data_IF_252282678153
#
_entry.id   IF_252282678153
#
_cell.length_a   1.000
_cell.length_b   1.000
_cell.length_c   1.000
_cell.angle_alpha   90.00
_cell.angle_beta   90.00
_cell.angle_gamma   90.00
#
_symmetry.space_group_name_H-M   'P 1'
#
loop_
_entity.id
_entity.type
_entity.pdbx_description
1 polymer ?
#
# COMPACT_ATOMS: atom_id res chain seq x y z
N UNK A 1 8.02 -10.13 -13.40
CA UNK A 1 8.31 -10.00 -11.91
C UNK A 1 9.90 -9.90 -11.77
N UNK A 2 9.76 -8.51 -10.84
CA UNK A 2 10.75 -8.34 -10.03
C UNK A 2 11.42 -8.81 -8.82
N UNK A 3 10.07 -9.30 -7.78
CA UNK A 3 10.08 -9.97 -6.96
C UNK A 3 9.37 -11.50 -6.35
N UNK A 4 10.49 -12.69 -7.21
CA UNK A 4 10.02 -14.11 -7.65
C UNK A 4 9.84 -14.99 -5.82
N UNK A 5 9.74 -14.69 -5.09
CA UNK A 5 9.97 -14.71 -3.90
C UNK A 5 8.75 -13.76 -3.24
N UNK A 6 8.41 -12.78 -3.47
CA UNK A 6 7.34 -12.25 -2.89
C UNK A 6 5.88 -13.28 -3.21
N UNK A 7 5.07 -13.32 -1.78
CA UNK A 7 3.57 -13.52 -2.07
C UNK A 7 3.04 -13.82 -2.98
N UNK A 8 2.79 -12.26 -2.76
CA UNK A 8 2.16 -11.66 -4.78
C UNK A 8 2.36 -12.65 -5.72
N UNK A 9 3.56 -12.98 -5.81
CA UNK A 9 4.69 -13.01 -7.26
C UNK A 9 4.13 -14.70 -7.03
N UNK A 10 3.52 -15.31 -6.01
CA UNK A 10 3.37 -16.98 -5.69
C UNK A 10 2.92 -17.59 -7.15
N UNK A 11 3.51 -18.80 -7.48
CA UNK A 11 3.00 -19.36 -8.93
C UNK A 11 2.89 -18.71 -10.23
N UNK A 12 3.59 -17.39 -10.32
CA UNK A 12 3.34 -16.52 -11.45
C UNK A 12 4.85 -17.05 -12.25
N UNK A 13 4.76 -17.01 -13.21
CA UNK A 13 5.47 -17.10 -14.44
C UNK A 13 6.73 -16.15 -14.42
N UNK A 14 8.09 -15.87 -14.85
CA UNK A 14 9.08 -14.60 -14.88
C UNK A 14 8.04 -12.81 -15.21
N UNK A 15 7.27 -13.68 -16.44
CA UNK A 15 6.79 -12.71 -17.11
C UNK A 15 5.56 -13.46 -17.66
N UNK A 16 4.29 -12.22 -18.04
CA UNK A 16 3.48 -12.66 -18.49
C UNK A 16 2.55 -11.59 -19.58
N UNK A 17 1.90 -11.68 -20.40
CA UNK A 17 1.44 -10.64 -21.64
C UNK A 17 0.12 -10.30 -21.68
N UNK A 18 -0.34 -9.38 -21.61
CA UNK A 18 -1.62 -9.05 -21.85
C UNK A 18 -1.53 -8.44 -23.52
N UNK A 19 -2.11 -8.82 -24.37
CA UNK A 19 -2.16 -8.51 -25.81
C UNK A 19 -2.62 -6.86 -26.16
N UNK A 20 -3.81 -6.54 -25.13
CA UNK A 20 -4.45 -4.93 -25.27
C UNK A 20 -4.55 -4.72 -23.74
N UNK A 21 -3.93 -3.57 -23.64
CA UNK A 21 -4.17 -3.02 -22.03
C UNK A 21 -3.66 -1.25 -22.45
N UNK A 22 -4.22 -0.42 -21.41
CA UNK A 22 -3.86 1.01 -21.35
C UNK A 22 -2.30 1.15 -20.66
N UNK A 23 -1.54 2.05 -21.69
CA UNK A 23 -0.58 2.44 -21.20
C UNK A 23 -0.18 3.20 -20.17
N UNK A 24 0.51 2.78 -19.11
CA UNK A 24 0.95 4.21 -17.94
C UNK A 24 2.38 3.88 -17.94
N UNK A 25 3.11 5.02 -18.23
CA UNK A 25 4.74 5.60 -18.31
C UNK A 25 5.09 6.09 -16.94
N UNK A 26 6.92 5.99 -16.61
CA UNK A 26 7.71 6.72 -15.91
C UNK A 26 8.03 8.01 -16.39
N UNK A 27 7.64 8.96 -15.40
CA UNK A 27 8.25 8.77 -14.26
C UNK A 27 6.66 9.03 -13.59
N UNK A 28 6.79 7.92 -12.81
CA UNK A 28 5.08 8.12 -11.76
C UNK A 28 5.22 8.61 -10.59
N UNK A 29 5.17 9.81 -10.27
CA UNK A 29 4.17 10.81 -9.31
C UNK A 29 3.95 9.93 -7.66
N UNK A 30 4.35 8.49 -7.52
CA UNK A 30 4.62 8.02 -6.18
C UNK A 30 5.15 8.09 -5.83
N UNK A 31 5.16 7.56 -3.85
CA UNK A 31 6.75 7.74 -3.18
C UNK A 31 7.29 6.20 -3.67
N UNK A 32 8.76 6.20 -3.28
CA UNK A 32 9.13 4.51 -3.25
C UNK A 32 8.58 3.62 -2.58
N UNK A 33 8.39 2.63 -3.45
CA UNK A 33 7.61 1.58 -2.85
C UNK A 33 8.38 0.82 -1.69
N UNK A 34 7.98 0.58 -0.72
CA UNK A 34 8.73 -0.62 -0.26
C UNK A 34 8.99 -2.17 -0.57
N UNK A 35 8.45 -2.39 -1.96
CA UNK A 35 8.84 -3.66 -2.89
C UNK A 35 8.40 -3.49 -4.20
N UNK A 36 9.19 -3.19 -5.41
CA UNK A 36 8.47 -3.34 -7.02
C UNK A 36 8.24 -4.50 -7.32
N UNK A 37 6.81 -5.56 -7.10
CA UNK A 37 6.67 -6.88 -7.92
C UNK A 37 6.97 -7.27 -8.90
N UNK A 38 6.10 -6.19 -9.55
CA UNK A 38 6.45 -6.67 -11.36
C UNK A 38 6.37 -4.57 -11.61
N UNK A 39 7.31 -4.60 -13.49
CA UNK A 39 7.65 -3.79 -14.12
C UNK A 39 6.82 -4.39 -15.02
N UNK A 40 5.89 -3.51 -15.86
CA UNK A 40 5.24 -3.28 -17.24
C UNK A 40 5.87 -2.65 -18.51
N UNK A 41 6.51 -3.70 -19.62
CA UNK A 41 7.00 -2.97 -20.67
C UNK A 41 5.58 -2.97 -21.66
N UNK A 42 5.83 -1.76 -22.63
CA UNK A 42 4.81 -1.54 -23.30
C UNK A 42 5.43 -1.59 -24.64
N UNK A 43 4.07 -1.65 -25.53
CA UNK A 43 4.41 -1.38 -27.03
C UNK A 43 5.38 0.33 -27.59
N UNK A 44 4.71 1.36 -26.77
CA UNK A 44 5.28 2.24 -27.36
C UNK A 44 6.37 2.76 -26.51
N UNK A 45 7.01 1.67 -25.66
CA UNK A 45 8.89 2.04 -25.72
C UNK A 45 9.14 1.85 -24.05
N UNK A 46 7.77 2.57 -23.47
CA UNK A 46 7.38 2.54 -21.91
C UNK A 46 7.54 1.76 -21.00
N UNK A 47 8.22 2.20 -19.79
CA UNK A 47 8.16 0.84 -18.55
C UNK A 47 7.55 1.93 -17.64
N UNK A 48 6.73 1.01 -16.31
CA UNK A 48 5.74 0.97 -15.51
C UNK A 48 5.90 -0.04 -14.24
N UNK A 49 6.65 0.90 -13.39
CA UNK A 49 6.02 0.14 -11.65
C UNK A 49 4.63 -0.56 -11.54
N UNK A 50 3.91 -1.25 -12.37
CA UNK A 50 2.95 -1.77 -12.24
C UNK A 50 2.47 -2.57 -11.59
N UNK A 51 3.43 -3.29 -10.80
CA UNK A 51 3.12 -4.00 -9.17
C UNK A 51 4.11 -3.72 -8.36
N UNK A 52 3.61 -2.72 -7.52
CA UNK A 52 4.25 -1.96 -5.88
C UNK A 52 3.18 -1.90 -4.65
N UNK A 53 4.03 -2.33 -3.79
CA UNK A 53 3.61 -2.54 -2.27
C UNK A 53 3.92 -1.02 -1.02
N UNK A 54 3.29 -1.01 -0.63
CA UNK A 54 3.35 0.53 0.63
C UNK A 54 2.59 -0.51 2.16
N UNK A 55 3.12 0.09 3.23
CA UNK A 55 2.53 0.05 3.94
C UNK A 55 2.09 1.63 4.56
N UNK A 56 1.13 1.86 5.10
CA UNK A 56 -0.05 2.93 5.92
C UNK A 56 -0.23 2.49 7.53
N UNK A 57 0.90 2.96 8.38
CA UNK A 57 0.20 2.47 9.34
C UNK A 57 0.09 0.71 9.47
N UNK A 58 -1.20 0.16 10.30
CA UNK A 58 -1.21 -1.04 10.57
C UNK A 58 -1.88 -1.95 9.00
N UNK A 59 -1.89 -0.47 7.89
CA UNK A 59 -2.32 -1.32 6.49
C UNK A 59 -1.21 -1.73 5.83
N UNK A 60 -1.56 -2.92 4.73
CA UNK A 60 -0.69 -2.97 3.57
C UNK A 60 -1.36 -2.64 2.31
N UNK A 61 -0.70 -2.38 1.34
CA UNK A 61 -1.28 -1.84 0.13
C UNK A 61 -0.75 -2.07 -0.75
N UNK A 62 -1.26 -2.81 -1.88
CA UNK A 62 -0.78 -3.14 -3.25
C UNK A 62 -1.33 -2.23 -4.23
N UNK A 63 -0.56 -1.84 -5.42
CA UNK A 63 -1.19 -0.88 -6.54
C UNK A 63 -0.96 -1.93 -7.69
N UNK A 64 -1.78 -2.30 -8.50
CA UNK A 64 -1.37 -2.84 -9.59
C UNK A 64 -2.04 -2.21 -10.63
N UNK A 65 -1.45 -2.18 -11.61
CA UNK A 65 -2.00 -1.08 -12.88
C UNK A 65 -3.20 -2.01 -14.25
N UNK A 66 -2.74 -3.02 -14.23
CA UNK A 66 -3.65 -3.80 -15.39
C UNK A 66 -5.36 -3.57 -14.98
N UNK A 67 -6.20 -3.08 -15.72
CA UNK A 67 -7.12 -3.29 -15.61
C UNK A 67 -7.96 -2.20 -16.34
N UNK A 68 -7.68 -1.70 -17.26
CA UNK A 68 -8.63 -1.08 -18.08
C UNK A 68 -10.10 -1.27 -19.02
N UNK A 69 -10.93 -0.68 -18.41
CA UNK A 69 -12.40 -0.58 -18.65
C UNK A 69 -12.83 -1.67 -19.62
N UNK A 70 -12.11 -0.81 -21.20
CA UNK A 70 -12.58 -1.41 -22.79
C UNK A 70 -11.89 -2.30 -22.43
N UNK A 71 -11.06 -3.14 -21.78
CA UNK A 71 -10.32 -4.59 -22.19
C UNK A 71 -10.68 -5.63 -21.20
N UNK A 72 -10.95 -6.74 -21.26
CA UNK A 72 -11.27 -8.40 -20.42
C UNK A 72 -10.04 -8.68 -19.31
N UNK A 73 -8.84 -7.66 -19.19
CA UNK A 73 -8.03 -7.77 -18.22
C UNK A 73 -8.72 -8.81 -17.28
N UNK A 74 -9.40 -8.24 -16.24
CA UNK A 74 -10.10 -9.19 -15.27
C UNK A 74 -10.71 -10.82 -15.86
N UNK A 75 -10.56 -10.92 -16.93
CA UNK A 75 -10.91 -12.50 -17.26
C UNK A 75 -9.15 -13.31 -17.22
N UNK A 76 -8.30 -12.37 -17.46
CA UNK A 76 -6.94 -13.23 -17.70
C UNK A 76 -6.75 -13.93 -16.62
N UNK A 77 -6.44 -15.73 -16.29
CA UNK A 77 -6.09 -16.33 -15.16
C UNK A 77 -5.23 -15.75 -14.18
N UNK A 78 -3.70 -15.24 -14.83
CA UNK A 78 -2.40 -14.79 -14.46
C UNK A 78 -3.07 -13.10 -13.32
N UNK A 79 -3.88 -12.51 -14.33
CA UNK A 79 -4.49 -11.44 -13.45
C UNK A 79 -4.80 -11.40 -11.84
N UNK A 80 -6.60 -12.50 -12.57
CA UNK A 80 -6.92 -13.21 -11.12
C UNK A 80 -5.86 -13.95 -10.40
N UNK A 81 -5.27 -14.58 -10.81
CA UNK A 81 -4.10 -14.78 -9.44
C UNK A 81 -3.36 -14.00 -8.63
N UNK A 82 -2.76 -12.96 -9.66
CA UNK A 82 -2.64 -11.95 -8.92
C UNK A 82 -3.01 -11.07 -7.86
N UNK A 83 -4.70 -11.01 -8.12
CA UNK A 83 -5.01 -10.41 -7.55
C UNK A 83 -5.64 -11.29 -6.15
N UNK A 84 -5.42 -12.55 -6.29
CA UNK A 84 -5.78 -13.71 -4.89
C UNK A 84 -4.84 -13.49 -3.81
N UNK A 85 -3.43 -13.53 -4.65
CA UNK A 85 -2.27 -14.06 -3.33
C UNK A 85 -1.86 -11.56 -2.86
N UNK A 86 -2.34 -11.31 -3.84
CA UNK A 86 -2.29 -9.58 -3.24
C UNK A 86 -3.57 -9.56 -2.06
N UNK A 87 -4.53 -10.12 -1.70
CA UNK A 87 -5.83 -9.93 -1.12
C UNK A 87 -5.09 -10.62 0.01
N UNK A 88 -4.29 -11.55 -0.20
CA UNK A 88 -3.88 -12.73 0.95
C UNK A 88 -2.32 -12.23 1.48
N UNK A 89 -1.88 -11.99 0.64
CA UNK A 89 -0.62 -11.19 1.11
C UNK A 89 -1.15 -9.49 2.07
N UNK A 90 -1.97 -9.13 1.41
CA UNK A 90 -2.80 -8.05 1.97
C UNK A 90 -3.52 -8.27 3.34
N UNK A 91 -3.71 -9.53 3.44
CA UNK A 91 -4.52 -10.17 4.85
C UNK A 91 -3.42 -9.57 6.24
N UNK A 92 -4.31 -8.98 7.14
CA UNK A 92 -3.36 -8.39 8.38
C UNK A 92 -4.09 -9.32 9.57
N UNK A 93 -3.78 -10.41 10.17
CA UNK A 93 -4.40 -11.15 11.11
C UNK A 93 -5.07 -10.41 12.47
N UNK A 94 -4.00 -9.56 12.53
CA UNK A 94 -4.16 -8.78 13.87
C UNK A 94 -5.28 -7.98 14.42
N UNK A 95 -6.27 -7.21 14.77
CA UNK A 95 -7.13 -7.29 15.32
C UNK A 95 -7.00 -5.83 14.60
N UNK A 96 -8.64 -5.54 14.19
CA UNK A 96 -8.64 -4.17 13.67
C UNK A 96 -8.36 -2.90 14.28
N UNK A 97 -7.38 -2.03 14.06
CA UNK A 97 -7.37 -0.80 14.69
C UNK A 97 -8.30 0.22 14.40
N UNK A 98 -9.36 0.33 15.96
CA UNK A 98 -10.92 1.43 15.58
C UNK A 98 -10.29 2.96 15.39
N UNK A 99 -9.38 3.00 16.24
CA UNK A 99 -9.28 4.75 16.64
C UNK A 99 -7.59 4.80 16.10
N UNK A 100 -7.16 4.84 14.70
CA UNK A 100 -5.87 4.80 14.14
C UNK A 100 -5.91 6.61 13.71
N UNK A 101 -6.77 7.40 13.90
CA UNK A 101 -6.14 9.11 14.44
C UNK A 101 -6.49 9.39 15.61
N UNK A 102 -6.59 8.33 16.71
CA UNK A 102 -7.17 8.86 18.17
C UNK A 102 -5.75 9.29 18.61
N UNK A 103 -5.82 10.92 18.62
CA UNK A 103 -4.36 11.01 19.51
C UNK A 103 -4.54 11.40 20.68
N UNK A 104 -5.38 11.56 22.03
CA UNK A 104 -5.98 12.38 22.78
C UNK A 104 -4.97 12.80 23.64
N UNK A 105 -4.98 14.04 24.09
CA UNK A 105 -3.97 14.69 24.75
C UNK A 105 -3.84 14.00 26.53
N UNK A 106 -3.00 13.67 26.23
CA UNK A 106 -2.77 12.74 27.96
C UNK A 106 -1.81 13.65 28.78
N UNK A 107 -2.64 14.03 30.55
CA UNK A 107 -1.91 14.28 31.41
C UNK A 107 -0.56 14.18 31.44
N UNK A 108 0.50 14.82 31.72
CA UNK A 108 1.71 14.68 32.42
C UNK A 108 2.10 13.68 33.24
N UNK A 109 0.73 13.62 34.22
CA UNK A 109 0.62 12.72 35.14
C UNK A 109 0.87 11.19 34.73
N UNK A 110 -0.14 11.23 33.70
CA UNK A 110 -0.05 9.28 33.32
C UNK A 110 1.53 9.52 32.39
N UNK A 111 2.53 10.12 32.43
CA UNK A 111 3.63 9.86 31.60
C UNK A 111 4.30 8.61 31.96
N UNK A 112 5.02 7.93 31.89
CA UNK A 112 5.89 6.27 31.96
C UNK A 112 6.97 7.04 32.80
N UNK A 113 7.37 8.21 33.20
CA UNK A 113 8.36 8.75 33.06
C UNK A 113 8.04 10.14 34.37
N UNK A 114 8.72 10.52 35.08
CA UNK A 114 8.09 11.38 36.31
C UNK A 114 8.97 12.65 35.79
N UNK A 115 7.77 13.76 34.69
CA UNK A 115 7.97 14.98 34.10
C UNK A 115 7.69 15.49 34.92
N UNK A 116 7.76 17.26 34.96
CA UNK A 116 6.78 18.67 35.00
C UNK A 116 6.98 19.29 33.68
N UNK A 117 5.53 19.58 33.66
CA UNK A 117 5.14 20.12 32.30
C UNK A 117 5.65 21.88 32.71
N UNK A 118 5.85 22.08 30.97
CA UNK A 118 6.63 23.36 31.66
C UNK A 118 6.05 24.21 30.16
N UNK A 119 6.35 25.70 29.96
CA UNK A 119 5.04 26.54 29.23
C UNK A 119 3.54 26.59 28.90
N UNK A 120 2.94 27.68 28.21
CA UNK A 120 1.49 27.54 28.00
C UNK A 120 1.38 25.94 27.10
N UNK A 121 0.34 25.51 27.50
CA UNK A 121 -0.62 24.58 27.14
C UNK A 121 -2.11 25.57 26.16
N UNK A 122 -2.79 24.77 25.01
CA UNK A 122 -3.31 25.02 24.13
C UNK A 122 -4.22 24.58 24.45
N UNK A 123 -4.66 23.28 24.52
CA UNK A 123 -5.79 22.35 25.42
C UNK A 123 -5.23 21.99 26.87
N UNK A 124 -6.30 22.00 27.28
CA UNK A 124 -6.41 20.88 28.61
C UNK A 124 -6.49 19.51 28.71
N UNK A 125 -6.37 19.33 29.43
CA UNK A 125 -5.95 17.20 29.52
C UNK A 125 -7.25 16.84 29.65
N UNK A 126 -7.24 15.60 28.31
CA UNK A 126 -8.07 15.08 27.57
C UNK A 126 -9.35 16.16 26.69
N UNK A 127 -9.03 17.03 26.17
CA UNK A 127 -9.79 17.64 25.00
C UNK A 127 -9.02 17.09 24.00
N UNK A 128 -9.96 17.14 22.70
CA UNK A 128 -9.59 16.73 21.42
C UNK A 128 -8.39 17.92 20.92
N UNK A 129 -7.38 17.52 20.37
CA UNK A 129 -6.50 18.43 20.08
C UNK A 129 -7.13 18.39 18.99
N UNK A 130 -6.65 19.53 17.83
CA UNK A 130 -6.56 20.40 16.41
C UNK A 130 -6.54 18.78 15.50
N UNK A 131 -7.75 19.02 15.26
CA UNK A 131 -7.53 17.34 14.04
C UNK A 131 -7.75 17.64 12.76
#
# INVERSE_FOLDING_TARGET
VTAPNHPIAAGLPPHFELETEEMYGEPFGIPEPDETIMIGWFQGGEVFRSGVTYRRGAGRVFYFQPGHETYPTYHDPTIRQVLRNAVHWAHVPAPRITDVTLAPNRPVDDAPEPITARGPRLHKDGEEGFR
#
